data_IF_664367035397
#
_entry.id   IF_664367035397
#
_cell.length_a   1.000
_cell.length_b   1.000
_cell.length_c   1.000
_cell.angle_alpha   90.00
_cell.angle_beta   90.00
_cell.angle_gamma   90.00
#
_symmetry.space_group_name_H-M   'P 1'
#
loop_
_entity.id
_entity.type
_entity.pdbx_description
1 polymer ?
#
# COMPACT_ATOMS: atom_id res chain seq x y z
N UNK A 1 8.30 -20.57 -21.18
CA UNK A 1 8.59 -19.40 -20.26
C UNK A 1 9.70 -19.45 -19.32
N UNK A 2 10.28 -17.03 -19.72
CA UNK A 2 12.10 -17.50 -19.11
C UNK A 2 11.66 -18.14 -17.54
N UNK A 3 10.26 -17.83 -16.72
CA UNK A 3 9.96 -18.37 -15.42
C UNK A 3 10.40 -19.58 -15.23
N UNK A 4 9.93 -20.81 -15.82
CA UNK A 4 9.78 -21.79 -15.75
C UNK A 4 11.18 -22.37 -15.77
N UNK A 5 11.81 -21.93 -16.95
CA UNK A 5 13.21 -22.74 -16.68
C UNK A 5 14.29 -21.98 -16.00
N UNK A 6 14.13 -20.71 -15.09
CA UNK A 6 14.84 -20.19 -14.17
C UNK A 6 14.58 -21.13 -12.87
N UNK A 7 13.16 -21.33 -12.38
CA UNK A 7 13.17 -22.49 -11.51
C UNK A 7 13.64 -23.56 -11.55
N UNK A 8 13.34 -24.49 -12.46
CA UNK A 8 14.23 -25.59 -12.84
C UNK A 8 15.23 -25.27 -12.63
N UNK A 9 16.15 -24.52 -12.97
CA UNK A 9 17.59 -23.83 -12.69
C UNK A 9 17.63 -23.93 -11.17
N UNK A 10 16.86 -23.04 -10.28
CA UNK A 10 16.99 -22.94 -8.86
C UNK A 10 16.71 -24.31 -8.10
N UNK A 11 16.30 -25.14 -8.49
CA UNK A 11 15.59 -26.61 -8.36
C UNK A 11 16.78 -27.60 -8.40
N UNK A 12 17.08 -27.72 -9.49
CA UNK A 12 18.70 -28.29 -9.89
C UNK A 12 20.00 -27.78 -9.11
N UNK A 13 20.16 -26.47 -8.79
CA UNK A 13 20.94 -26.33 -7.72
C UNK A 13 20.94 -26.43 -6.59
N UNK A 14 19.96 -27.15 -6.25
CA UNK A 14 19.24 -27.47 -4.59
C UNK A 14 19.06 -26.24 -4.06
N UNK A 15 18.37 -24.96 -4.57
CA UNK A 15 18.59 -23.39 -3.77
C UNK A 15 16.86 -24.00 -3.11
N UNK A 16 16.44 -23.32 -1.71
CA UNK A 16 15.34 -23.54 -1.33
C UNK A 16 15.06 -22.48 -1.71
N UNK A 17 13.70 -22.07 -2.52
CA UNK A 17 13.33 -21.11 -2.71
C UNK A 17 11.36 -20.77 -1.74
N UNK A 18 11.36 -19.51 -1.40
CA UNK A 18 10.20 -19.20 -0.69
C UNK A 18 9.94 -18.14 -1.24
N UNK A 19 8.25 -17.84 -1.28
CA UNK A 19 7.97 -17.08 -2.31
C UNK A 19 6.31 -16.57 -1.29
N UNK A 20 6.13 -15.93 -1.66
CA UNK A 20 4.79 -15.21 -1.23
C UNK A 20 3.35 -14.72 -2.58
N UNK A 21 2.30 -14.95 -2.61
CA UNK A 21 1.10 -13.97 -3.32
C UNK A 21 0.18 -13.91 -2.41
N UNK A 22 -0.46 -13.17 -3.17
CA UNK A 22 -1.96 -12.88 -2.35
C UNK A 22 -3.00 -13.67 -3.23
N UNK A 23 -2.48 -14.51 -4.15
CA UNK A 23 -3.71 -15.28 -4.91
C UNK A 23 -2.86 -17.05 -4.72
N UNK A 24 -4.14 -17.91 -4.91
CA UNK A 24 -3.42 -19.20 -4.58
C UNK A 24 -2.77 -19.35 -6.11
N UNK A 25 -1.67 -20.74 -6.34
CA UNK A 25 -1.27 -21.19 -7.35
C UNK A 25 -1.93 -21.19 -8.21
N UNK A 26 -2.68 -21.41 -8.45
CA UNK A 26 -3.89 -21.60 -9.95
C UNK A 26 -4.21 -20.44 -10.39
N UNK A 27 -4.68 -19.27 -9.53
CA UNK A 27 -5.46 -18.09 -9.72
C UNK A 27 -3.93 -16.91 -10.17
N UNK A 28 -2.65 -17.66 -10.20
CA UNK A 28 -1.47 -17.19 -10.46
C UNK A 28 -1.51 -16.08 -12.23
N UNK A 29 -1.21 -15.35 -12.16
CA UNK A 29 -2.15 -14.46 -13.75
C UNK A 29 -3.11 -14.75 -14.26
N UNK A 30 -4.08 -15.11 -13.61
CA UNK A 30 -5.28 -14.99 -14.27
C UNK A 30 -5.56 -13.43 -15.03
N UNK A 31 -6.51 -13.70 -15.95
CA UNK A 31 -6.43 -12.99 -16.94
C UNK A 31 -5.55 -12.47 -18.05
N UNK A 32 -4.29 -13.15 -17.71
CA UNK A 32 -3.08 -12.44 -18.16
C UNK A 32 -2.83 -12.56 -19.61
N UNK A 33 -2.32 -11.53 -20.65
CA UNK A 33 -2.17 -11.87 -21.92
C UNK A 33 -1.39 -13.78 -22.16
N UNK A 34 -1.85 -14.17 -22.78
CA UNK A 34 -1.68 -16.33 -23.09
C UNK A 34 -1.07 -16.67 -21.38
N UNK A 35 -2.12 -16.44 -20.76
CA UNK A 35 -1.85 -17.54 -20.13
C UNK A 35 -1.52 -18.49 -20.33
N UNK A 36 -2.11 -19.30 -21.28
CA UNK A 36 -1.71 -20.80 -21.76
C UNK A 36 -0.25 -21.21 -21.78
N UNK A 37 0.45 -20.47 -21.48
CA UNK A 37 2.07 -20.33 -21.49
C UNK A 37 2.57 -20.42 -20.17
N UNK A 38 1.62 -19.50 -19.42
CA UNK A 38 2.12 -19.48 -17.88
C UNK A 38 1.34 -20.85 -16.90
N UNK A 39 0.45 -21.57 -17.52
CA UNK A 39 0.00 -22.98 -16.97
C UNK A 39 1.10 -23.96 -16.40
N UNK A 40 1.92 -24.30 -17.51
CA UNK A 40 3.19 -25.42 -17.09
C UNK A 40 4.37 -25.06 -15.97
N UNK A 41 4.35 -23.54 -15.61
CA UNK A 41 5.14 -23.04 -14.73
C UNK A 41 4.26 -22.87 -13.23
N UNK A 42 2.89 -23.09 -13.72
CA UNK A 42 1.82 -23.36 -12.15
C UNK A 42 2.39 -24.29 -11.85
N UNK A 43 1.95 -25.63 -13.06
CA UNK A 43 2.31 -27.05 -12.40
C UNK A 43 3.56 -27.67 -12.02
N UNK A 44 4.44 -27.14 -12.36
CA UNK A 44 6.13 -27.19 -12.02
C UNK A 44 6.05 -26.45 -10.72
N UNK A 45 5.10 -25.64 -9.93
CA UNK A 45 5.45 -25.00 -8.92
C UNK A 45 4.85 -25.39 -7.87
N UNK A 46 3.67 -25.90 -8.13
CA UNK A 46 2.71 -26.95 -7.39
C UNK A 46 3.30 -28.49 -7.47
N UNK A 47 3.81 -28.81 -8.26
CA UNK A 47 4.87 -30.15 -7.91
C UNK A 47 5.81 -29.90 -7.21
N UNK A 48 6.97 -28.69 -7.00
CA UNK A 48 8.09 -28.05 -6.38
C UNK A 48 7.94 -27.74 -4.92
N UNK A 49 7.03 -26.88 -4.72
CA UNK A 49 6.57 -26.34 -3.96
C UNK A 49 5.55 -26.62 -2.93
N UNK A 50 5.46 -26.61 -1.49
CA UNK A 50 4.37 -26.69 -0.26
C UNK A 50 3.77 -25.22 -0.29
N UNK A 51 2.37 -25.67 -0.48
CA UNK A 51 1.47 -24.23 -0.73
C UNK A 51 0.79 -23.97 1.06
N UNK A 52 1.75 -23.23 1.61
CA UNK A 52 0.99 -22.96 3.21
C UNK A 52 0.05 -21.75 2.85
N UNK A 53 -1.53 -21.81 3.02
CA UNK A 53 -2.22 -20.93 2.70
C UNK A 53 -2.05 -20.54 4.21
N UNK A 54 -1.68 -19.11 4.41
CA UNK A 54 -2.10 -18.25 5.79
C UNK A 54 -3.61 -17.76 5.65
N UNK A 55 -3.71 -17.98 7.17
CA UNK A 55 -4.76 -17.38 7.27
C UNK A 55 -5.72 -16.30 6.93
N UNK A 56 -6.87 -15.53 6.67
CA UNK A 56 -6.97 -14.24 5.66
C UNK A 56 -7.30 -13.43 6.98
N UNK A 57 -6.54 -13.13 8.00
CA UNK A 57 -6.68 -12.30 9.00
C UNK A 57 -6.12 -10.51 8.43
N UNK A 58 -7.42 -9.95 8.09
CA UNK A 58 -7.09 -8.68 7.61
C UNK A 58 -5.74 -7.86 9.15
N UNK A 59 -4.53 -8.28 8.96
CA UNK A 59 -4.01 -7.46 10.01
C UNK A 59 -3.83 -6.04 9.82
N UNK A 60 -4.44 -5.32 9.34
CA UNK A 60 -4.83 -3.73 8.87
C UNK A 60 -6.38 -3.56 9.81
N UNK A 61 -7.26 -4.47 9.97
CA UNK A 61 -8.49 -3.98 11.22
C UNK A 61 -7.93 -4.24 12.22
N UNK A 62 -6.65 -5.37 12.44
CA UNK A 62 -6.60 -5.83 13.91
C UNK A 62 -5.97 -4.17 14.76
N UNK A 63 -5.28 -3.64 13.83
CA UNK A 63 -4.51 -2.05 14.30
C UNK A 63 -6.14 -1.22 14.22
N UNK A 64 -6.67 -1.01 13.51
CA UNK A 64 -8.21 -0.49 13.63
C UNK A 64 -8.59 -0.33 15.38
N UNK A 65 -8.53 1.01 15.60
CA UNK A 65 -8.79 0.91 17.19
C UNK A 65 -10.55 1.04 17.07
N UNK A 66 -11.46 0.89 16.71
CA UNK A 66 -13.00 1.24 16.55
C UNK A 66 -12.98 2.17 15.45
N UNK A 67 -11.84 2.90 14.73
CA UNK A 67 -11.82 3.75 13.94
C UNK A 67 -12.49 3.79 12.62
N UNK A 68 -13.29 4.51 12.23
CA UNK A 68 -13.84 4.55 10.77
C UNK A 68 -12.62 5.39 9.72
N UNK A 69 -11.87 4.75 8.97
CA UNK A 69 -10.93 4.89 7.85
C UNK A 69 -10.98 5.68 6.54
N UNK A 70 -12.34 6.12 6.68
CA UNK A 70 -13.40 6.38 5.66
C UNK A 70 -14.42 6.87 5.47
N UNK A 71 -14.14 8.02 5.06
CA UNK A 71 -15.51 9.27 5.26
C UNK A 71 -15.88 9.76 4.00
N UNK A 72 -16.91 9.77 4.01
CA UNK A 72 -17.93 9.75 3.00
C UNK A 72 -19.35 10.47 2.91
N UNK A 73 -19.70 11.28 2.40
CA UNK A 73 -19.16 12.14 0.61
C UNK A 73 -18.28 13.25 1.20
N UNK A 74 -17.32 13.27 0.61
CA UNK A 74 -16.38 14.26 0.16
C UNK A 74 -16.65 15.43 0.15
N UNK A 75 -16.54 17.03 1.26
CA UNK A 75 -16.86 18.36 1.02
C UNK A 75 -18.09 18.50 2.15
N UNK A 76 -18.92 17.36 2.43
CA UNK A 76 -20.48 17.12 3.52
C UNK A 76 -19.61 18.25 5.04
N UNK A 77 -19.87 18.83 5.55
CA UNK A 77 -19.81 19.20 7.10
C UNK A 77 -19.43 18.15 7.72
N UNK A 78 -20.47 16.96 7.75
CA UNK A 78 -20.23 16.01 8.85
C UNK A 78 -18.89 15.13 8.44
N UNK A 79 -18.36 14.66 7.36
CA UNK A 79 -17.43 14.67 7.04
C UNK A 79 -15.89 14.70 7.20
N UNK A 80 -16.24 16.28 7.17
CA UNK A 80 -15.06 17.39 7.69
C UNK A 80 -14.80 17.82 9.07
N UNK A 81 -16.23 17.39 9.71
CA UNK A 81 -16.30 17.36 11.33
C UNK A 81 -15.44 15.70 11.94
N UNK A 82 -16.02 15.06 11.21
CA UNK A 82 -15.29 13.12 11.84
C UNK A 82 -13.91 13.10 11.64
N UNK A 83 -13.52 13.97 10.17
CA UNK A 83 -12.24 13.99 10.00
C UNK A 83 -11.09 14.78 11.04
N UNK A 84 -11.93 16.14 11.54
CA UNK A 84 -11.16 17.02 12.33
C UNK A 84 -10.99 16.41 13.59
N UNK A 85 -12.06 15.76 13.92
CA UNK A 85 -12.35 15.10 15.40
C UNK A 85 -11.53 13.94 15.25
N UNK A 86 -11.13 13.51 14.49
CA UNK A 86 -9.87 12.05 14.30
C UNK A 86 -8.69 12.96 14.74
N UNK A 87 -8.41 14.16 13.86
CA UNK A 87 -6.50 14.54 13.87
C UNK A 87 -6.63 15.18 15.25
N UNK A 88 -7.77 15.79 15.70
CA UNK A 88 -7.72 16.22 17.16
C UNK A 88 -7.66 14.96 18.05
N UNK A 89 -7.95 13.61 17.90
CA UNK A 89 -7.97 12.71 18.66
C UNK A 89 -6.56 11.92 18.68
N UNK A 90 -5.73 11.85 17.69
CA UNK A 90 -4.65 11.78 17.25
C UNK A 90 -3.45 12.68 17.42
N UNK A 91 -3.53 13.98 17.56
CA UNK A 91 -2.77 15.00 17.64
C UNK A 91 -3.07 15.68 18.87
N UNK A 92 -3.94 15.86 19.60
CA UNK A 92 -4.08 16.39 21.44
C UNK A 92 -4.89 17.47 20.54
N UNK A 93 -5.55 17.48 19.70
CA UNK A 93 -6.08 19.09 19.21
C UNK A 93 -4.75 20.05 18.74
N UNK A 94 -4.00 19.26 18.05
CA UNK A 94 -2.98 20.38 17.49
C UNK A 94 -3.56 21.02 16.30
N UNK A 95 -3.08 22.58 16.38
CA UNK A 95 -3.66 23.05 15.18
C UNK A 95 -2.38 22.51 13.72
N UNK A 96 -1.67 21.52 13.92
CA UNK A 96 -0.41 21.79 12.86
C UNK A 96 0.21 22.64 12.44
N UNK A 97 1.19 22.14 12.14
CA UNK A 97 2.48 22.72 11.55
C UNK A 97 2.76 22.21 10.27
N UNK A 98 3.73 22.73 9.17
CA UNK A 98 4.35 23.06 8.06
C UNK A 98 5.60 21.88 8.56
N UNK A 99 5.50 20.85 7.65
CA UNK A 99 7.05 19.90 7.76
C UNK A 99 6.92 19.85 6.77
N UNK A 100 8.82 19.98 6.11
CA UNK A 100 9.48 19.50 4.74
C UNK A 100 10.03 18.19 5.22
N UNK A 101 9.92 17.30 4.35
CA UNK A 101 10.00 15.73 4.48
C UNK A 101 11.38 16.27 3.24
N UNK A 102 12.29 15.55 3.68
CA UNK A 102 13.61 15.27 3.14
C UNK A 102 13.53 14.09 2.43
N UNK A 103 13.78 13.87 0.98
CA UNK A 103 13.68 12.58 -0.29
C UNK A 103 15.36 12.92 -0.40
N UNK A 104 15.75 11.54 -0.88
CA UNK A 104 16.70 11.28 -1.31
C UNK A 104 17.43 12.02 -3.17
N UNK A 105 18.57 12.35 -2.84
CA UNK A 105 18.67 13.33 -4.60
C UNK A 105 18.33 15.02 -4.16
N UNK A 106 18.26 15.81 -2.90
CA UNK A 106 17.95 16.43 -2.77
C UNK A 106 16.34 17.50 -2.98
N UNK A 107 15.63 16.42 -2.94
CA UNK A 107 14.51 16.99 -3.16
C UNK A 107 13.59 16.34 -1.71
N UNK A 108 12.53 17.62 -1.76
CA UNK A 108 11.68 17.32 -0.48
C UNK A 108 10.36 18.05 -0.68
N UNK A 109 9.30 17.55 -0.01
CA UNK A 109 8.11 17.25 -0.12
C UNK A 109 7.22 18.15 1.05
N UNK A 110 6.78 19.07 0.81
CA UNK A 110 5.81 20.15 1.53
C UNK A 110 4.46 19.36 2.41
N UNK A 111 4.66 19.02 3.87
CA UNK A 111 3.61 18.33 4.27
C UNK A 111 2.77 19.85 5.18
N UNK A 112 1.86 20.50 4.42
CA UNK A 112 1.16 21.69 5.28
C UNK A 112 0.57 21.70 6.17
N UNK A 113 0.34 20.27 6.92
CA UNK A 113 -0.62 20.24 8.43
C UNK A 113 0.24 18.57 8.81
N UNK A 114 0.65 18.95 9.50
CA UNK A 114 1.41 17.80 10.02
C UNK A 114 1.49 17.66 12.12
N UNK A 115 1.44 16.90 12.97
CA UNK A 115 1.24 17.12 13.93
C UNK A 115 2.26 15.45 14.86
N UNK A 116 3.16 15.79 15.72
CA UNK A 116 3.62 14.48 15.71
C UNK A 116 4.13 13.35 15.38
N UNK A 117 3.35 12.85 14.56
CA UNK A 117 3.90 11.47 13.34
C UNK A 117 2.50 11.34 12.39
N UNK A 118 1.91 12.46 12.53
CA UNK A 118 0.26 12.23 11.82
C UNK A 118 0.91 13.62 10.87
N UNK A 119 -0.02 13.05 9.90
CA UNK A 119 0.21 13.93 8.35
C UNK A 119 -1.04 14.19 8.05
N UNK A 120 -1.50 15.58 7.39
CA UNK A 120 -2.86 15.61 6.43
C UNK A 120 -2.07 16.13 5.22
N UNK A 121 -2.17 15.46 4.21
CA UNK A 121 -2.14 15.60 2.52
C UNK A 121 -3.73 15.14 2.10
N UNK A 122 -3.92 16.47 0.95
CA UNK A 122 -4.92 16.31 -0.35
C UNK A 122 -4.55 15.19 -1.25
N UNK A 123 -4.80 14.76 -1.69
CA UNK A 123 -5.26 13.72 -2.97
C UNK A 123 -4.15 14.57 -3.97
N UNK A 124 -4.84 15.58 -4.49
CA UNK A 124 -3.89 15.92 -5.39
C UNK A 124 -2.33 16.39 -5.00
N UNK A 125 -1.73 16.49 -3.97
CA UNK A 125 -0.35 16.35 -3.41
C UNK A 125 0.09 15.00 -4.02
N UNK A 126 -0.60 13.99 -3.30
CA UNK A 126 -0.14 12.44 -3.33
C UNK A 126 -0.03 12.08 -4.53
N UNK A 127 -1.12 12.05 -5.30
CA UNK A 127 -1.55 11.07 -6.55
C UNK A 127 -1.41 11.76 -8.07
N UNK A 128 -1.47 13.66 -8.02
CA UNK A 128 -2.05 14.67 -9.08
C UNK A 128 -0.67 15.43 -9.60
N UNK A 129 0.68 15.18 -8.33
CA UNK A 129 1.76 15.44 -8.79
C UNK A 129 2.70 14.83 -9.66
N UNK A 130 4.00 14.83 -9.97
CA UNK A 130 5.24 14.23 -10.38
C UNK A 130 5.77 13.51 -8.98
N UNK A 131 5.61 12.22 -8.33
CA UNK A 131 5.76 11.70 -7.22
C UNK A 131 6.35 10.45 -7.88
N UNK A 132 7.71 9.87 -7.37
CA UNK A 132 8.20 8.80 -7.47
C UNK A 132 7.60 7.73 -6.26
N UNK A 133 8.40 6.70 -6.07
CA UNK A 133 8.67 5.66 -5.27
C UNK A 133 9.32 6.28 -4.26
N UNK A 134 10.31 6.84 -4.35
CA UNK A 134 11.68 7.03 -3.32
C UNK A 134 10.24 8.77 -2.52
N UNK A 135 9.20 8.81 -3.05
CA UNK A 135 8.64 10.11 -2.08
C UNK A 135 7.56 9.73 -1.32
N UNK A 136 7.40 8.63 -1.36
CA UNK A 136 6.21 7.32 -1.17
C UNK A 136 6.79 7.08 0.41
N UNK A 137 8.05 6.71 0.17
CA UNK A 137 8.72 5.92 0.86
C UNK A 137 9.20 7.02 2.26
N UNK A 138 9.58 8.04 1.74
CA UNK A 138 10.14 8.93 2.69
C UNK A 138 9.18 9.65 3.34
N UNK A 139 7.59 9.73 3.04
CA UNK A 139 6.46 9.67 3.34
C UNK A 139 5.96 8.91 4.42
N UNK A 140 6.18 7.79 4.26
CA UNK A 140 6.00 6.84 5.05
C UNK A 140 6.96 6.34 6.31
N UNK A 141 8.18 6.54 6.10
CA UNK A 141 9.32 6.42 7.02
C UNK A 141 9.03 8.02 7.99
N UNK A 142 8.56 9.05 7.47
CA UNK A 142 8.43 10.31 8.45
C UNK A 142 7.07 10.09 9.06
N UNK A 143 5.77 9.37 8.67
CA UNK A 143 4.92 9.63 9.33
C UNK A 143 4.03 8.07 9.60
N UNK A 144 3.62 8.02 10.51
CA UNK A 144 2.96 6.72 11.03
C UNK A 144 1.41 6.76 10.87
N UNK A 145 0.65 8.15 10.57
CA UNK A 145 -0.75 7.88 10.13
C UNK A 145 -0.93 9.15 9.01
N UNK A 146 -1.58 8.53 8.03
CA UNK A 146 -1.35 9.83 6.82
C UNK A 146 -3.15 9.86 6.91
N UNK A 147 -4.00 11.64 6.80
CA UNK A 147 -4.72 11.33 6.63
C UNK A 147 -4.60 11.93 5.21
N UNK A 148 -5.74 11.53 4.26
CA UNK A 148 -5.64 12.27 2.96
C UNK A 148 -7.34 12.43 2.28
N UNK A 149 -6.94 13.99 2.35
CA UNK A 149 -8.43 14.60 2.00
C UNK A 149 -8.76 14.48 0.37
N UNK A 150 -10.12 15.25 -0.11
CA UNK A 150 -10.05 14.99 -1.20
C UNK A 150 -9.79 14.30 -1.94
N UNK A 151 -10.16 12.76 -2.04
CA UNK A 151 -10.09 11.66 -2.60
C UNK A 151 -11.14 12.08 -3.41
N UNK A 152 -11.25 12.04 -4.94
CA UNK A 152 -12.06 11.96 -5.71
C UNK A 152 -12.77 10.71 -6.17
N UNK A 153 -13.78 10.62 -6.86
CA UNK A 153 -14.49 9.52 -7.16
C UNK A 153 -13.70 9.18 -8.37
N UNK A 154 -13.07 8.26 -8.78
CA UNK A 154 -11.91 7.39 -9.60
C UNK A 154 -13.52 7.10 -10.32
N UNK A 155 -13.16 7.09 -11.71
CA UNK A 155 -13.20 6.18 -13.00
C UNK A 155 -12.74 5.03 -13.01
N UNK A 156 -13.42 4.00 -13.50
CA UNK A 156 -12.57 2.97 -14.22
C UNK A 156 -12.29 2.63 -15.22
#
# INVERSE_FOLDING_TARGET
MILKRLFESFWANRLLVVMTSNRPPDDLYQDGLQRYLFLPFIDLLKEKSEVICMNSIDYRLLHAMGMDHYYYPTGYPETRKNLADMWNKLTNNSLGAIRMVDVAQGRSICCDKYAKNVAEFSFKELCMEARGSTDYMAIAETFQTIFIRGVPQLDM
#
